data_IF_435723436333
#
_entry.id   IF_435723436333
#
_cell.length_a   1.000
_cell.length_b   1.000
_cell.length_c   1.000
_cell.angle_alpha   90.00
_cell.angle_beta   90.00
_cell.angle_gamma   90.00
#
_symmetry.space_group_name_H-M   'P 1'
#
loop_
_entity.id
_entity.type
_entity.pdbx_description
1 polymer ?
#
# COMPACT_ATOMS: atom_id res chain seq x y z
N UNK A 1 -7.67 11.53 9.94
CA UNK A 1 -7.33 10.23 9.20
C UNK A 1 -7.05 9.51 10.39
N UNK A 2 -7.18 8.05 9.95
CA UNK A 2 -7.08 7.28 10.97
C UNK A 2 -5.07 6.03 9.94
N UNK A 3 -4.27 5.98 10.78
CA UNK A 3 -3.49 5.62 10.16
C UNK A 3 -2.72 3.66 10.34
N UNK A 4 -2.95 3.18 9.81
CA UNK A 4 -2.90 1.82 9.82
C UNK A 4 -1.31 0.55 9.70
N UNK A 5 -1.08 -0.67 9.49
CA UNK A 5 -0.05 -1.20 9.79
C UNK A 5 0.53 -0.55 8.62
N UNK A 6 2.04 -0.55 9.07
CA UNK A 6 3.52 -1.07 8.05
C UNK A 6 4.05 -1.95 7.14
N UNK A 7 3.93 -2.64 8.27
CA UNK A 7 4.26 -3.85 8.22
C UNK A 7 2.88 -5.22 8.67
N UNK A 8 2.53 -6.44 7.52
CA UNK A 8 1.81 -7.14 7.91
C UNK A 8 1.53 -8.30 6.81
N UNK A 9 1.73 -9.60 7.28
CA UNK A 9 1.44 -10.39 6.46
C UNK A 9 0.31 -10.56 5.35
N UNK A 10 0.12 -11.18 4.67
CA UNK A 10 -0.34 -11.08 3.07
C UNK A 10 -1.78 -11.10 3.99
N UNK A 11 -2.04 -12.63 4.30
CA UNK A 11 -3.15 -13.23 4.63
C UNK A 11 -4.06 -12.41 5.72
N UNK A 12 -3.56 -10.92 6.40
CA UNK A 12 -4.35 -10.56 7.62
C UNK A 12 -4.49 -9.20 7.02
N UNK A 13 -3.99 -8.34 5.64
CA UNK A 13 -4.34 -7.60 5.67
C UNK A 13 -5.77 -7.42 5.02
N UNK A 14 -6.69 -8.09 4.59
CA UNK A 14 -8.13 -7.91 4.73
C UNK A 14 -9.08 -7.79 5.75
N UNK A 15 -8.80 -8.74 6.80
CA UNK A 15 -9.50 -8.92 8.13
C UNK A 15 -9.24 -7.06 8.66
N UNK A 16 -7.57 -7.02 8.82
CA UNK A 16 -7.22 -5.59 9.62
C UNK A 16 -8.70 -4.82 8.57
N UNK A 17 -8.03 -4.92 7.64
CA UNK A 17 -8.85 -3.10 7.12
C UNK A 17 -10.86 -3.36 6.88
N UNK A 18 -10.98 -4.82 7.31
CA UNK A 18 -12.65 -4.84 7.94
C UNK A 18 -13.01 -4.59 9.31
N UNK A 19 -11.96 -5.02 10.49
CA UNK A 19 -12.07 -4.36 11.29
C UNK A 19 -12.09 -3.40 11.56
N UNK A 20 -11.30 -2.26 10.82
CA UNK A 20 -10.90 -0.97 10.68
C UNK A 20 -12.03 -0.43 10.49
N UNK A 21 -12.95 -0.44 9.29
CA UNK A 21 -13.69 0.06 8.71
C UNK A 21 -14.89 0.15 9.59
N UNK A 22 -15.15 -1.09 10.61
CA UNK A 22 -15.84 -1.53 11.46
C UNK A 22 -15.85 -0.21 12.83
N UNK A 23 -14.21 -0.67 13.35
CA UNK A 23 -14.26 0.43 14.25
C UNK A 23 -13.78 1.96 14.60
N UNK A 24 -13.52 1.94 13.04
CA UNK A 24 -13.01 3.63 12.69
C UNK A 24 -14.45 4.37 11.76
N UNK A 25 -16.01 3.55 11.84
CA UNK A 25 -16.63 3.77 11.26
C UNK A 25 -16.58 4.83 9.54
N UNK A 26 -15.85 4.22 8.98
CA UNK A 26 -15.36 4.58 7.34
C UNK A 26 -14.84 5.71 7.44
N UNK A 27 -14.03 6.21 8.79
CA UNK A 27 -13.12 7.19 8.38
C UNK A 27 -11.94 6.88 7.85
N UNK A 28 -11.30 7.75 6.80
CA UNK A 28 -10.16 7.54 5.77
C UNK A 28 -9.38 7.07 6.30
N UNK A 29 -8.53 5.91 6.12
CA UNK A 29 -7.93 5.26 6.52
C UNK A 29 -6.21 5.42 5.59
N UNK A 30 -5.15 5.56 6.23
CA UNK A 30 -3.87 5.41 5.69
C UNK A 30 -2.98 4.52 6.13
N UNK A 31 -2.41 4.21 4.88
CA UNK A 31 -1.45 2.59 5.58
C UNK A 31 -0.10 3.20 4.40
N UNK A 32 1.12 2.50 4.85
CA UNK A 32 2.00 2.80 4.52
C UNK A 32 2.80 0.90 4.52
N UNK A 33 2.29 0.58 2.55
CA UNK A 33 2.00 -0.40 2.37
C UNK A 33 1.00 -0.88 2.22
N UNK A 34 0.68 -2.05 2.93
CA UNK A 34 1.97 -2.86 4.00
C UNK A 34 3.03 -3.70 2.95
N UNK A 35 3.77 -3.69 4.09
CA UNK A 35 5.45 -4.87 3.58
C UNK A 35 4.96 -5.95 3.78
N UNK A 36 4.57 -6.85 3.16
CA UNK A 36 4.11 -8.02 3.15
C UNK A 36 5.41 -9.25 3.64
N UNK A 37 6.57 -8.44 2.97
CA UNK A 37 7.77 -9.53 3.42
C UNK A 37 8.98 -8.86 3.48
N UNK A 38 9.82 -9.11 4.43
CA UNK A 38 11.13 -8.40 4.73
C UNK A 38 12.54 -8.94 4.05
N UNK A 39 12.43 -9.58 2.50
CA UNK A 39 13.50 -10.63 2.28
C UNK A 39 13.75 -9.68 1.01
N UNK A 40 13.39 -8.59 1.15
CA UNK A 40 13.57 -7.59 -0.33
C UNK A 40 14.47 -6.11 -0.22
N UNK A 41 15.32 -6.16 0.43
CA UNK A 41 16.39 -4.67 0.30
C UNK A 41 16.69 -4.17 -0.76
N UNK A 42 16.36 -3.05 -1.03
CA UNK A 42 16.24 -2.20 -2.37
C UNK A 42 15.29 -2.52 -3.27
N UNK A 43 14.01 -3.48 -2.82
CA UNK A 43 13.05 -3.66 -3.37
C UNK A 43 12.02 -3.35 -2.39
N UNK A 44 11.71 -2.61 -1.55
CA UNK A 44 10.68 -2.40 -0.38
C UNK A 44 9.26 -1.83 -1.06
N UNK A 45 9.97 -1.01 -2.00
CA UNK A 45 8.58 -0.53 -3.11
C UNK A 45 7.83 -1.37 -4.01
N UNK A 46 8.02 -2.67 -4.15
CA UNK A 46 7.72 -3.63 -4.71
C UNK A 46 7.00 -4.26 -3.58
N UNK A 47 7.82 -5.15 -2.32
CA UNK A 47 7.13 -5.23 -1.28
C UNK A 47 5.41 -4.45 -0.79
N UNK A 48 6.00 -3.13 -0.87
CA UNK A 48 4.92 -2.18 -0.41
C UNK A 48 3.66 -2.54 -1.19
N UNK A 49 3.67 -2.40 -3.00
CA UNK A 49 2.99 -2.29 -3.66
C UNK A 49 1.57 -3.68 -3.96
N UNK A 50 2.59 -4.41 -3.29
CA UNK A 50 1.69 -5.99 -3.14
C UNK A 50 0.71 -5.50 -2.13
N UNK A 51 1.56 -5.57 -0.88
CA UNK A 51 0.19 -5.00 0.29
C UNK A 51 -0.66 -3.93 0.19
N UNK A 52 0.14 -2.34 -0.63
CA UNK A 52 -1.01 -1.51 -0.68
C UNK A 52 -2.23 -1.91 -1.65
N UNK A 53 -2.24 -2.83 -3.02
CA UNK A 53 -2.84 -3.25 -3.74
C UNK A 53 -4.21 -3.94 -2.98
N UNK A 54 -3.94 -4.91 -1.69
CA UNK A 54 -4.81 -5.18 -0.90
C UNK A 54 -5.60 -4.69 -0.08
N UNK A 55 -4.54 -4.16 0.69
CA UNK A 55 -5.03 -2.58 1.72
C UNK A 55 -6.00 -1.53 1.27
N UNK A 56 -5.56 -1.10 -0.33
CA UNK A 56 -6.66 -0.29 -1.04
C UNK A 56 -7.40 -0.65 -1.11
N UNK A 57 -7.89 -2.27 -2.20
CA UNK A 57 -9.04 -3.55 -2.41
C UNK A 57 -9.82 -3.30 -0.96
N UNK A 58 -9.64 -3.13 -0.07
CA UNK A 58 -10.38 -3.02 1.07
C UNK A 58 -10.50 -2.27 1.82
N UNK A 59 -10.17 -1.05 1.38
CA UNK A 59 -10.72 -0.18 2.37
C UNK A 59 -9.43 0.80 2.76
N UNK A 60 -8.51 1.01 2.80
CA UNK A 60 -7.32 2.00 2.24
C UNK A 60 -7.47 3.27 1.50
N UNK A 61 -7.68 4.72 1.90
CA UNK A 61 -7.69 5.34 1.34
C UNK A 61 -6.89 6.10 0.71
N UNK A 62 -5.37 5.89 1.75
CA UNK A 62 -4.14 6.65 1.28
C UNK A 62 -3.24 5.77 1.06
N UNK A 63 -2.58 5.28 0.42
CA UNK A 63 -1.09 4.40 0.15
C UNK A 63 0.02 5.54 0.63
N UNK A 64 1.00 5.20 1.58
CA UNK A 64 2.41 5.99 1.49
C UNK A 64 3.37 5.48 0.43
N UNK A 65 4.06 5.91 -0.01
CA UNK A 65 5.03 5.36 -0.87
C UNK A 65 6.10 4.55 0.27
N UNK A 66 6.87 3.92 -0.65
CA UNK A 66 7.75 3.15 -0.35
C UNK A 66 9.21 3.24 -1.28
N UNK A 67 10.21 3.38 -0.56
CA UNK A 67 11.32 4.13 -1.87
C UNK A 67 12.17 2.69 -1.60
N UNK A 68 12.88 2.23 -2.89
CA UNK A 68 14.40 1.05 -2.84
C UNK A 68 14.69 1.75 -1.72
N UNK A 69 15.15 2.46 -1.30
CA UNK A 69 16.32 2.85 -0.05
C UNK A 69 15.70 2.40 1.27
N UNK A 70 14.40 2.21 1.43
CA UNK A 70 13.76 2.33 2.59
C UNK A 70 14.65 0.98 3.68
N UNK A 71 14.91 1.57 4.82
CA UNK A 71 15.72 0.71 5.71
C UNK A 71 17.35 0.82 5.50
N UNK A 72 17.85 1.21 4.20
CA UNK A 72 18.91 0.84 3.57
C UNK A 72 19.92 2.42 3.44
N UNK A 73 19.69 3.47 3.51
CA UNK A 73 19.77 4.86 3.18
C UNK A 73 19.22 5.98 2.32
N UNK A 74 19.22 7.42 3.03
CA UNK A 74 18.87 7.95 2.00
C UNK A 74 18.13 8.14 1.03
N UNK A 75 16.80 8.52 0.75
CA UNK A 75 16.14 8.22 -1.12
C UNK A 75 17.02 9.52 -1.60
N UNK A 76 17.36 8.70 -2.94
CA UNK A 76 17.46 10.14 -4.06
C UNK A 76 16.37 10.48 -4.67
N UNK A 77 16.22 11.28 -5.58
CA UNK A 77 15.53 11.75 -6.06
C UNK A 77 15.11 10.54 -7.50
N UNK A 78 16.17 9.46 -8.12
CA UNK A 78 15.21 8.19 -8.48
C UNK A 78 14.60 7.38 -7.66
N UNK A 79 15.09 7.32 -6.24
CA UNK A 79 14.43 6.13 -5.37
C UNK A 79 12.49 6.49 -5.06
N UNK A 80 12.86 7.93 -4.90
CA UNK A 80 11.56 8.52 -4.79
C UNK A 80 10.38 8.35 -5.87
N UNK A 81 11.09 8.54 -7.06
CA UNK A 81 10.56 8.27 -8.47
C UNK A 81 10.28 6.82 -8.84
N UNK A 82 10.64 5.74 -8.32
CA UNK A 82 10.50 4.65 -8.22
C UNK A 82 9.18 3.91 -7.35
N UNK A 83 9.63 4.69 -5.83
CA UNK A 83 8.39 4.00 -4.99
C UNK A 83 7.05 4.72 -5.39
N UNK A 84 7.03 6.09 -6.07
CA UNK A 84 5.91 6.58 -6.60
C UNK A 84 5.13 5.86 -7.45
N UNK A 85 5.80 5.47 -8.46
CA UNK A 85 5.15 4.60 -9.53
C UNK A 85 4.79 3.50 -9.25
N UNK A 86 5.72 3.00 -8.24
CA UNK A 86 5.43 1.52 -7.54
C UNK A 86 3.94 1.53 -6.81
N UNK A 87 3.38 2.61 -6.13
CA UNK A 87 2.33 2.88 -5.53
C UNK A 87 1.52 3.40 -6.03
N UNK A 88 1.56 3.93 -7.29
CA UNK A 88 0.74 4.22 -7.98
C UNK A 88 -0.12 3.04 -8.89
N UNK A 89 1.00 2.30 -9.31
CA UNK A 89 0.56 0.78 -10.01
C UNK A 89 -0.79 0.06 -8.94
N UNK A 90 0.14 0.30 -7.28
CA UNK A 90 -0.72 -0.72 -6.57
C UNK A 90 -2.52 0.17 -6.33
N UNK A 91 -2.28 1.46 -6.48
CA UNK A 91 -3.36 2.32 -6.22
C UNK A 91 -4.43 1.75 -7.33
N UNK A 92 -3.68 1.47 -8.29
CA UNK A 92 -4.65 1.58 -9.75
C UNK A 92 -5.17 0.54 -10.32
N UNK A 93 -4.64 -0.80 -9.69
CA UNK A 93 -4.82 -2.37 -9.66
C UNK A 93 -5.95 -2.62 -8.39
N UNK A 94 -6.18 -1.49 -7.44
CA UNK A 94 -7.41 -2.04 -6.29
C UNK A 94 -8.18 -1.24 -7.07
N UNK A 95 -7.95 0.07 -7.48
CA UNK A 95 -9.47 0.91 -8.63
C UNK A 95 -10.06 0.04 -9.41
N UNK A 96 -9.39 -0.87 -10.35
CA UNK A 96 -9.92 -2.08 -11.37
C UNK A 96 -10.46 -2.77 -10.28
N UNK A 97 -10.02 -3.75 -9.32
CA UNK A 97 -9.96 -4.39 -8.67
C UNK A 97 -12.05 -3.66 -7.52
N UNK A 98 -12.12 -2.80 -7.55
CA UNK A 98 -13.24 -2.06 -7.19
C UNK A 98 -14.23 -1.70 -8.18
N UNK A 99 -13.63 -1.67 -9.32
CA UNK A 99 -14.53 -1.11 -10.87
C UNK A 99 -14.76 0.02 -10.39
N UNK A 100 -13.76 0.48 -10.29
CA UNK A 100 -13.78 2.15 -10.27
C UNK A 100 -13.14 2.43 -11.58
N UNK A 101 -11.84 1.89 -12.11
CA UNK A 101 -10.97 2.06 -13.43
C UNK A 101 -11.09 1.31 -14.47
N UNK A 102 -12.12 0.39 -14.57
CA UNK A 102 -13.04 -0.54 -15.56
C UNK A 102 -12.43 0.12 -16.97
N UNK A 103 -13.02 1.26 -16.65
CA UNK A 103 -12.62 2.49 -18.59
C UNK A 103 -11.51 2.50 -19.07
N UNK A 104 -10.24 2.43 -17.92
CA UNK A 104 -8.99 2.47 -18.34
C UNK A 104 -7.70 0.87 -18.46
N UNK A 105 -9.08 -0.14 -18.72
CA UNK A 105 -8.14 -1.27 -18.61
C UNK A 105 -7.95 -2.17 -20.49
#
# INVERSE_FOLDING_TARGET
MIEGPGHMPLNQIQANMEIQKTICKGAPFYVLGPLVTDIAPGYDHITSAIGGAVAATYGASFLCYVTPAEHLRLPDLNDVKEGIIAAKIAAHAADIAKEIGRAHV
#
